data_IF_410523893486
#
_entry.id   IF_410523893486
#
_cell.length_a   1.000
_cell.length_b   1.000
_cell.length_c   1.000
_cell.angle_alpha   90.00
_cell.angle_beta   90.00
_cell.angle_gamma   90.00
#
_symmetry.space_group_name_H-M   'P 1'
#
loop_
_entity.id
_entity.type
_entity.pdbx_description
1 polymer ?
#
# COMPACT_ATOMS: atom_id res chain seq x y z
N UNK A 1 -26.70 -47.15 39.66
CA UNK A 1 -27.65 -47.26 38.47
C UNK A 1 -28.52 -45.92 38.94
N UNK A 2 -28.74 -44.76 38.40
CA UNK A 2 -28.05 -44.68 36.71
C UNK A 2 -29.07 -44.62 35.43
N UNK A 3 -29.64 -43.23 35.29
CA UNK A 3 -30.44 -42.93 34.55
C UNK A 3 -30.48 -41.26 34.28
N UNK A 4 -29.65 -40.96 32.95
CA UNK A 4 -30.06 -39.31 32.82
C UNK A 4 -29.72 -39.43 31.14
N UNK A 5 -30.29 -39.07 30.24
CA UNK A 5 -30.42 -39.28 29.09
C UNK A 5 -28.68 -38.29 28.38
N UNK A 6 -28.00 -38.60 27.49
CA UNK A 6 -27.14 -37.68 26.54
C UNK A 6 -27.76 -36.25 26.04
N UNK A 7 -27.33 -35.40 26.89
CA UNK A 7 -27.69 -34.28 26.31
C UNK A 7 -26.82 -33.87 24.36
N UNK A 8 -27.77 -33.59 24.15
CA UNK A 8 -27.76 -33.63 22.23
C UNK A 8 -26.76 -31.77 22.62
N UNK A 9 -25.67 -31.81 22.19
CA UNK A 9 -24.93 -30.75 22.11
C UNK A 9 -24.90 -30.16 20.47
N UNK A 10 -25.37 -29.82 20.13
CA UNK A 10 -25.35 -29.21 18.71
C UNK A 10 -23.96 -28.70 18.69
N UNK A 11 -23.31 -28.97 17.92
CA UNK A 11 -22.06 -28.33 17.28
C UNK A 11 -22.26 -27.11 16.52
N UNK A 12 -22.59 -25.99 16.88
CA UNK A 12 -23.35 -24.72 16.44
C UNK A 12 -22.23 -24.70 15.25
N UNK A 13 -22.13 -24.52 14.11
CA UNK A 13 -20.87 -24.30 12.65
C UNK A 13 -20.86 -22.80 13.04
N UNK A 14 -19.42 -22.75 13.31
CA UNK A 14 -19.39 -21.33 13.82
C UNK A 14 -19.23 -20.17 12.61
N UNK A 15 -19.81 -19.42 12.64
CA UNK A 15 -19.66 -18.70 11.48
C UNK A 15 -18.61 -18.11 10.73
N UNK A 16 -17.96 -18.73 9.72
CA UNK A 16 -16.85 -18.73 8.83
C UNK A 16 -16.76 -17.11 8.70
N UNK A 17 -16.33 -16.40 8.65
CA UNK A 17 -15.98 -14.51 8.18
C UNK A 17 -15.77 -14.82 6.98
N UNK A 18 -16.63 -14.26 5.92
CA UNK A 18 -15.72 -14.33 4.22
C UNK A 18 -14.08 -14.03 4.18
N UNK A 19 -13.21 -13.27 5.29
CA UNK A 19 -12.08 -13.56 4.90
C UNK A 19 -11.56 -14.40 4.98
N UNK A 20 -12.06 -15.16 5.99
CA UNK A 20 -11.32 -16.74 6.45
C UNK A 20 -11.80 -17.90 5.72
N UNK A 21 -12.48 -18.03 4.58
CA UNK A 21 -12.55 -18.48 3.51
C UNK A 21 -11.51 -18.24 2.41
N UNK A 22 -10.97 -16.89 2.12
CA UNK A 22 -10.26 -16.52 1.28
C UNK A 22 -8.86 -17.21 2.04
N UNK A 23 -8.44 -17.01 3.30
CA UNK A 23 -7.46 -17.66 3.37
C UNK A 23 -6.85 -19.50 3.23
N UNK A 24 -7.96 -20.46 2.92
CA UNK A 24 -7.48 -21.50 2.40
C UNK A 24 -7.57 -21.66 1.31
N UNK A 25 -7.67 -20.20 0.15
CA UNK A 25 -7.85 -20.52 -1.11
C UNK A 25 -6.39 -20.11 -2.04
N UNK A 26 -5.48 -19.47 -1.28
CA UNK A 26 -4.49 -18.91 -2.23
C UNK A 26 -3.35 -20.25 -1.59
N UNK A 27 -3.65 -20.65 -1.02
CA UNK A 27 -2.41 -21.53 -0.32
C UNK A 27 -2.79 -23.13 -1.75
N UNK A 28 -3.84 -23.19 -2.18
CA UNK A 28 -3.98 -24.46 -3.77
C UNK A 28 -3.57 -23.46 -5.01
N UNK A 29 -3.33 -22.09 -4.71
CA UNK A 29 -3.10 -21.08 -5.96
C UNK A 29 -2.19 -21.94 -6.66
N UNK A 30 -1.88 -21.55 -7.98
CA UNK A 30 -0.85 -22.16 -8.71
C UNK A 30 0.16 -20.95 -9.51
N UNK A 31 1.55 -20.69 -9.21
CA UNK A 31 1.92 -19.57 -9.79
C UNK A 31 1.88 -19.36 -10.49
N UNK A 32 1.26 -19.60 -12.15
CA UNK A 32 0.80 -19.30 -13.20
C UNK A 32 -0.23 -18.47 -12.95
N UNK A 33 -0.75 -18.22 -12.25
CA UNK A 33 -2.12 -17.75 -11.78
C UNK A 33 -1.93 -16.61 -11.15
N UNK A 34 -0.75 -16.27 -10.24
CA UNK A 34 0.10 -15.04 -9.47
C UNK A 34 0.55 -13.80 -11.12
N UNK A 35 0.96 -14.68 -11.67
CA UNK A 35 1.53 -13.46 -13.05
C UNK A 35 0.57 -13.24 -13.57
N UNK A 36 -0.35 -13.82 -13.56
CA UNK A 36 -1.45 -13.28 -14.00
C UNK A 36 -2.87 -11.90 -13.73
N UNK A 37 -2.16 -11.84 -11.98
CA UNK A 37 -2.90 -11.23 -11.36
C UNK A 37 -2.19 -9.71 -11.03
N UNK A 38 -1.02 -9.34 -11.15
CA UNK A 38 -0.64 -7.99 -11.11
C UNK A 38 0.46 -7.76 -12.24
N UNK A 39 0.50 -6.78 -12.67
CA UNK A 39 1.23 -6.15 -13.72
C UNK A 39 2.75 -6.22 -13.09
N UNK A 40 3.63 -6.22 -14.29
CA UNK A 40 4.97 -6.15 -14.00
C UNK A 40 5.06 -4.45 -14.07
N UNK A 41 6.03 -3.52 -13.36
CA UNK A 41 6.46 -2.41 -13.75
C UNK A 41 7.56 -2.33 -14.51
N UNK A 42 7.64 -1.69 -15.32
CA UNK A 42 8.87 -1.59 -16.38
C UNK A 42 9.34 -0.10 -16.05
N UNK A 43 10.66 -0.42 -16.70
CA UNK A 43 11.36 1.20 -16.66
C UNK A 43 10.86 2.46 -17.23
N UNK A 44 10.38 3.75 -16.88
CA UNK A 44 9.48 4.56 -17.02
C UNK A 44 8.59 5.07 -16.55
N UNK A 45 7.98 5.72 -16.69
CA UNK A 45 6.52 6.46 -16.24
C UNK A 45 5.23 5.82 -16.57
N UNK A 46 4.73 4.80 -15.35
CA UNK A 46 3.29 4.15 -16.10
C UNK A 46 2.40 4.98 -15.25
N UNK A 47 1.38 5.81 -15.76
CA UNK A 47 0.15 5.88 -15.68
C UNK A 47 -0.82 4.62 -15.10
N UNK A 48 -0.97 4.95 -13.65
CA UNK A 48 -2.08 3.88 -13.07
C UNK A 48 -3.66 5.12 -13.11
N UNK A 49 -4.58 4.86 -13.63
CA UNK A 49 -5.65 5.31 -13.62
C UNK A 49 -6.77 4.38 -12.38
N UNK A 50 -7.42 4.85 -11.88
CA UNK A 50 -8.29 4.12 -10.93
C UNK A 50 -9.43 4.77 -11.32
N UNK A 51 -10.80 3.87 -11.72
CA UNK A 51 -11.64 4.02 -11.39
C UNK A 51 -12.38 3.82 -10.01
N UNK A 52 -13.07 4.95 -9.19
CA UNK A 52 -13.93 5.18 -8.07
C UNK A 52 -13.11 4.96 -6.86
N UNK A 53 -13.18 5.36 -6.08
CA UNK A 53 -13.45 5.77 -4.44
C UNK A 53 -11.88 4.89 -3.75
N UNK A 54 -11.66 3.32 -4.72
CA UNK A 54 -10.98 2.10 -4.12
C UNK A 54 -9.21 2.65 -4.93
N UNK A 55 -8.56 3.70 -5.11
CA UNK A 55 -7.21 3.79 -5.56
C UNK A 55 -6.39 3.52 -4.89
N UNK A 56 -5.91 3.97 -3.46
CA UNK A 56 -5.33 3.89 -2.67
C UNK A 56 -4.74 2.64 -2.47
N UNK A 57 -5.72 1.58 -1.92
CA UNK A 57 -5.07 0.07 -2.06
C UNK A 57 -4.68 -0.61 -3.44
N UNK A 58 -5.29 0.10 -4.30
CA UNK A 58 -4.96 -0.52 -5.11
C UNK A 58 -3.19 -0.70 -5.25
N UNK A 59 -2.93 0.71 -5.29
CA UNK A 59 -1.55 1.89 -5.73
C UNK A 59 -0.94 1.12 -4.48
N UNK A 60 -1.16 0.64 -3.48
CA UNK A 60 -0.58 0.19 -2.45
C UNK A 60 0.52 -1.22 -2.80
N UNK A 61 -1.30 -2.29 -3.52
CA UNK A 61 -0.80 -3.38 -3.64
C UNK A 61 0.35 -3.54 -4.50
N UNK A 62 0.39 -2.90 -6.25
CA UNK A 62 1.47 -2.57 -6.97
C UNK A 62 2.84 -1.83 -6.08
N UNK A 63 3.23 -0.87 -5.46
CA UNK A 63 3.90 -0.72 -4.80
C UNK A 63 4.66 -2.16 -4.29
N UNK A 64 3.95 -2.76 -3.25
CA UNK A 64 4.80 -3.71 -2.33
C UNK A 64 5.10 -4.73 -3.09
N UNK A 65 4.22 -5.46 -4.34
CA UNK A 65 4.57 -6.67 -5.13
C UNK A 65 5.64 -6.29 -6.15
N UNK A 66 5.73 -4.85 -6.41
CA UNK A 66 7.18 -4.65 -7.10
C UNK A 66 8.16 -4.46 -6.10
N UNK A 67 8.04 -4.42 -4.73
CA UNK A 67 9.18 -4.11 -3.99
C UNK A 67 9.45 -6.21 -3.36
N UNK A 68 8.41 -6.59 -3.23
CA UNK A 68 8.88 -8.01 -3.25
C UNK A 68 9.56 -8.56 -4.36
N UNK A 69 9.63 -8.24 -5.73
CA UNK A 69 10.21 -8.70 -6.63
C UNK A 69 11.19 -8.23 -7.09
N UNK A 70 11.67 -7.48 -6.40
CA UNK A 70 12.95 -6.53 -6.63
C UNK A 70 13.75 -5.94 -5.22
N UNK A 71 15.17 -5.84 -5.45
CA UNK A 71 15.72 -5.14 -4.41
C UNK A 71 15.46 -3.66 -4.32
N UNK A 72 16.19 -3.40 -3.15
CA UNK A 72 16.37 -1.81 -3.53
C UNK A 72 15.18 -0.92 -2.78
N UNK A 73 14.84 0.33 -2.32
CA UNK A 73 14.28 1.40 -1.54
C UNK A 73 13.02 1.87 -3.22
N UNK A 74 12.06 2.32 -2.42
CA UNK A 74 10.85 2.89 -2.72
C UNK A 74 10.59 4.36 -2.11
N UNK A 75 10.85 5.04 -3.46
CA UNK A 75 10.82 6.73 -3.18
C UNK A 75 9.18 7.40 -3.21
N UNK A 76 8.33 7.23 -2.10
CA UNK A 76 7.34 8.03 -2.22
C UNK A 76 6.99 9.16 -2.27
N UNK A 77 6.58 10.33 -3.57
CA UNK A 77 6.58 11.58 -3.65
C UNK A 77 5.00 11.61 -2.88
N UNK A 78 4.24 11.68 -2.13
CA UNK A 78 3.03 11.97 -1.42
C UNK A 78 2.50 13.33 -2.33
N UNK A 79 1.57 13.69 -2.65
CA UNK A 79 0.64 15.19 -2.72
C UNK A 79 -0.68 15.19 -2.28
N UNK A 80 -1.66 13.93 -1.72
CA UNK A 80 -2.75 13.88 -1.41
C UNK A 80 -3.03 12.80 -0.75
N UNK A 81 -2.04 12.48 0.38
CA UNK A 81 -2.44 11.35 1.50
C UNK A 81 -2.44 9.92 0.97
N UNK A 82 -1.82 9.68 -0.18
CA UNK A 82 -2.17 8.37 -0.60
C UNK A 82 -1.04 7.04 0.09
N UNK A 83 0.72 7.71 0.83
CA UNK A 83 0.68 7.09 1.86
C UNK A 83 0.62 6.68 3.22
N UNK A 84 -0.88 5.94 3.41
CA UNK A 84 -1.43 5.89 4.25
C UNK A 84 -0.44 4.63 5.27
N UNK A 85 0.03 4.97 5.99
CA UNK A 85 0.70 3.64 6.68
C UNK A 85 -0.64 2.59 7.50
N UNK A 86 -1.73 2.65 7.77
CA UNK A 86 -2.55 1.90 8.29
C UNK A 86 -2.55 0.74 7.16
N UNK A 87 -3.18 1.65 6.01
CA UNK A 87 -3.57 0.22 4.59
C UNK A 87 -2.41 -0.39 4.83
N UNK A 88 -0.99 0.41 4.21
CA UNK A 88 0.46 -0.30 3.73
C UNK A 88 0.56 -1.26 4.91
N UNK A 89 0.30 -0.73 6.05
CA UNK A 89 0.67 -1.88 7.32
C UNK A 89 -0.26 -3.64 7.22
N UNK A 90 -1.45 -3.08 6.85
CA UNK A 90 -2.56 -3.67 7.02
C UNK A 90 -2.21 -5.21 6.01
N UNK A 91 -1.66 -4.66 4.47
CA UNK A 91 -1.51 -5.22 3.42
C UNK A 91 0.28 -6.16 2.98
N UNK A 92 0.92 -5.31 3.80
CA UNK A 92 2.06 -5.95 3.68
C UNK A 92 2.83 -7.04 4.37
N UNK A 93 3.32 -7.34 3.43
CA UNK A 93 3.41 -9.38 3.98
C UNK A 93 4.48 -9.39 5.25
N UNK A 94 5.72 -8.25 4.95
CA UNK A 94 6.64 -8.39 6.23
C UNK A 94 6.69 -6.50 5.98
N UNK A 95 7.48 -6.40 7.69
CA UNK A 95 7.27 -5.17 8.16
C UNK A 95 8.39 -4.63 7.29
N UNK A 96 9.54 -5.00 7.05
CA UNK A 96 10.74 -5.10 6.93
C UNK A 96 10.71 -4.15 4.84
N UNK A 97 9.83 -4.65 4.86
CA UNK A 97 9.42 -4.08 3.26
C UNK A 97 9.00 -2.98 3.36
N UNK A 98 8.64 -2.42 4.49
CA UNK A 98 7.69 -0.95 5.25
C UNK A 98 9.17 -0.01 5.40
N UNK A 99 9.98 -0.37 5.69
CA UNK A 99 11.57 0.31 6.02
C UNK A 99 12.01 0.60 4.52
N UNK A 100 11.60 -0.31 3.47
CA UNK A 100 12.22 0.18 2.22
C UNK A 100 11.58 1.51 1.55
N UNK A 101 10.35 1.76 2.38
CA UNK A 101 9.76 3.12 1.73
C UNK A 101 10.25 4.38 2.56
N UNK A 102 10.66 5.47 1.90
CA UNK A 102 10.70 6.54 1.97
C UNK A 102 9.67 7.07 1.50
N UNK A 103 8.87 7.67 2.86
CA UNK A 103 7.81 8.91 2.27
C UNK A 103 8.24 10.35 2.30
N UNK A 104 8.25 11.34 1.55
CA UNK A 104 8.25 12.50 1.46
C UNK A 104 7.05 13.23 0.85
N UNK A 105 6.47 13.91 2.06
CA UNK A 105 4.64 14.81 1.69
C UNK A 105 5.12 15.81 1.30
N UNK A 106 4.62 16.31 0.29
CA UNK A 106 4.06 18.04 -0.04
C UNK A 106 2.78 18.33 0.67
N UNK A 107 2.33 19.49 0.96
CA UNK A 107 1.26 19.75 1.34
C UNK A 107 0.71 20.78 0.43
N UNK A 108 1.46 21.30 -0.13
CA UNK A 108 1.69 22.70 -1.28
C UNK A 108 2.00 22.32 -2.95
N UNK A 109 1.14 22.94 -3.62
CA UNK A 109 2.14 22.62 -4.99
C UNK A 109 3.76 22.60 -5.37
N UNK A 110 4.29 24.29 -4.16
CA UNK A 110 5.77 24.21 -3.79
C UNK A 110 6.22 23.17 -3.11
N UNK A 111 5.55 22.45 -2.26
CA UNK A 111 6.60 21.58 -1.56
C UNK A 111 6.36 20.28 -2.13
N UNK A 112 5.73 19.92 -2.91
CA UNK A 112 5.34 18.68 -3.60
C UNK A 112 5.83 18.91 -4.47
N UNK A 113 6.28 20.07 -5.72
CA UNK A 113 7.50 20.00 -6.60
C UNK A 113 8.38 19.95 -5.97
N UNK A 114 9.32 20.68 -4.86
CA UNK A 114 10.49 20.47 -4.12
C UNK A 114 11.07 19.51 -3.81
N UNK A 115 10.10 18.68 -3.24
CA UNK A 115 10.14 17.02 -2.82
C UNK A 115 10.68 16.31 -3.93
N UNK A 116 9.87 16.35 -5.27
CA UNK A 116 10.28 15.66 -6.71
C UNK A 116 11.41 16.06 -6.88
N UNK A 117 11.90 17.22 -6.53
CA UNK A 117 13.26 18.45 -7.35
C UNK A 117 14.40 17.87 -6.47
N UNK A 118 14.18 17.37 -4.77
CA UNK A 118 15.32 16.76 -4.04
C UNK A 118 15.62 15.52 -4.34
N UNK A 119 14.79 14.29 -4.85
CA UNK A 119 15.03 12.68 -4.78
C UNK A 119 16.11 12.47 -5.14
N UNK A 120 16.76 12.95 -6.20
CA UNK A 120 18.30 13.15 -6.36
C UNK A 120 19.15 12.74 -5.25
N UNK A 121 18.76 14.15 -4.09
CA UNK A 121 19.96 14.16 -3.09
C UNK A 121 19.32 13.08 -2.03
N UNK A 122 17.94 12.62 -1.95
CA UNK A 122 17.16 12.04 -1.40
C UNK A 122 18.01 10.60 -1.40
N UNK A 123 18.01 10.20 -2.81
CA UNK A 123 18.52 8.68 -3.50
C UNK A 123 19.98 8.27 -2.85
N UNK A 124 20.72 9.86 -3.30
CA UNK A 124 22.36 9.25 -2.79
C UNK A 124 22.29 9.62 -1.64
N UNK A 125 21.33 10.47 -0.49
CA UNK A 125 21.75 9.53 0.87
C UNK A 125 21.26 8.85 1.37
N UNK A 126 20.39 8.32 0.81
CA UNK A 126 20.10 7.07 1.18
C UNK A 126 21.25 5.14 0.71
N UNK A 127 22.06 5.74 -0.09
CA UNK A 127 22.81 5.24 -0.66
C UNK A 127 24.09 4.76 0.32
N UNK A 128 24.40 6.75 0.42
CA UNK A 128 25.56 6.75 1.67
C UNK A 128 25.01 6.59 2.75
N UNK A 129 24.24 6.20 3.28
CA UNK A 129 23.58 6.13 4.41
C UNK A 129 23.88 4.11 5.29
N UNK A 130 22.99 3.44 3.56
CA UNK A 130 22.95 2.12 3.77
C UNK A 130 24.74 1.40 3.39
N UNK A 131 25.44 2.09 2.76
CA UNK A 131 27.03 1.61 2.56
C UNK A 131 27.65 2.48 4.09
N UNK A 132 28.06 3.10 4.42
CA UNK A 132 28.20 3.52 5.94
C UNK A 132 27.67 2.16 6.79
N UNK A 133 26.89 1.57 6.80
CA UNK A 133 26.25 0.61 7.50
C UNK A 133 26.59 -0.63 7.64
N UNK A 134 27.08 -0.81 6.02
CA UNK A 134 27.85 -1.97 5.54
C UNK A 134 29.23 -1.89 5.62
N UNK A 135 30.01 -0.89 5.58
CA UNK A 135 31.35 -0.43 5.85
C UNK A 135 31.62 -0.85 7.64
N UNK A 136 30.65 -0.96 8.61
CA UNK A 136 31.39 -1.33 10.32
C UNK A 136 30.32 -2.45 10.41
N UNK A 137 29.99 -3.37 9.66
CA UNK A 137 29.86 -4.77 10.00
C UNK A 137 30.48 -5.56 8.91
N UNK A 138 31.12 -6.62 9.74
CA UNK A 138 31.86 -7.12 8.67
C UNK A 138 31.92 -7.56 7.08
N UNK A 139 32.47 -7.74 6.39
CA UNK A 139 32.76 -8.50 4.97
C UNK A 139 32.51 -9.93 5.28
N UNK A 140 31.20 -10.21 4.69
CA UNK A 140 30.87 -11.52 4.19
C UNK A 140 30.01 -11.19 3.23
N UNK A 141 31.13 -11.36 2.00
CA UNK A 141 30.31 -11.26 0.48
C UNK A 141 29.40 -12.32 0.22
N UNK A 142 28.03 -11.76 0.25
CA UNK A 142 27.25 -12.84 -0.64
C UNK A 142 27.26 -12.47 -2.49
N UNK A 143 27.89 -13.26 -3.10
CA UNK A 143 27.61 -13.19 -4.85
C UNK A 143 26.22 -13.43 -5.05
N UNK A 144 25.53 -12.60 -4.93
CA UNK A 144 24.28 -11.93 -5.89
C UNK A 144 24.43 -10.94 -6.66
N UNK A 145 23.79 -10.98 -8.30
CA UNK A 145 24.44 -10.74 -9.54
C UNK A 145 24.67 -9.04 -9.59
N UNK A 146 25.52 -8.94 -10.32
CA UNK A 146 26.35 -7.21 -10.34
C UNK A 146 24.85 -7.01 -11.22
N UNK A 147 23.88 -7.19 -11.38
CA UNK A 147 22.43 -6.31 -12.47
C UNK A 147 21.90 -5.04 -11.56
N UNK A 148 21.78 -5.27 -10.03
CA UNK A 148 21.31 -4.01 -9.01
C UNK A 148 21.70 -3.81 -7.82
N UNK A 149 22.56 -2.80 -7.65
CA UNK A 149 22.70 -2.35 -5.85
C UNK A 149 21.57 -2.26 -4.70
N UNK A 150 21.39 -3.46 -4.09
CA UNK A 150 20.29 -3.03 -3.00
C UNK A 150 20.47 -1.63 -2.04
N UNK A 151 21.10 -0.97 -2.88
CA UNK A 151 20.74 0.54 -2.88
C UNK A 151 20.38 1.93 -3.57
N UNK A 152 20.76 1.04 -4.99
CA UNK A 152 19.64 1.69 -5.87
C UNK A 152 18.46 1.70 -5.78
N UNK A 153 17.48 3.32 -6.14
CA UNK A 153 15.82 2.83 -6.02
C UNK A 153 15.78 1.70 -7.10
N UNK A 154 14.25 1.02 -6.86
CA UNK A 154 13.69 0.59 -7.34
C UNK A 154 12.13 0.65 -7.82
N UNK A 155 12.12 1.94 -7.22
CA UNK A 155 10.67 2.31 -7.62
C UNK A 155 10.72 3.65 -7.17
N UNK A 156 9.99 4.57 -7.85
CA UNK A 156 8.83 5.73 -7.41
C UNK A 156 7.61 6.04 -7.55
N UNK A 157 6.92 6.67 -6.63
CA UNK A 157 5.64 6.47 -6.65
C UNK A 157 5.69 7.97 -6.09
N UNK A 158 4.48 9.02 -7.42
CA UNK A 158 4.03 9.83 -7.40
C UNK A 158 2.30 9.70 -7.36
N UNK A 159 1.54 9.58 -6.14
CA UNK A 159 -0.01 9.46 -7.01
C UNK A 159 -0.15 10.70 -6.84
N UNK A 160 -1.70 10.64 -7.01
CA UNK A 160 -2.67 11.61 -7.25
C UNK A 160 -1.22 13.20 -7.64
N UNK A 161 -0.35 12.97 -8.99
CA UNK A 161 0.83 14.07 -9.24
C UNK A 161 -0.07 15.63 -9.43
N UNK A 162 -1.30 15.45 -10.01
CA UNK A 162 -2.23 17.02 -10.27
C UNK A 162 -2.47 17.27 -8.82
N UNK A 163 -2.99 16.94 -7.83
CA UNK A 163 -3.59 17.01 -7.11
C UNK A 163 -3.32 18.31 -6.42
N UNK A 164 -1.93 18.90 -5.83
CA UNK A 164 -1.90 20.31 -5.25
C UNK A 164 -1.43 21.04 -6.45
N UNK A 165 -1.58 21.41 -7.20
CA UNK A 165 -1.22 21.97 -8.65
C UNK A 165 -2.38 22.13 -8.85
N UNK A 166 -3.90 21.54 -9.06
CA UNK A 166 -5.27 21.74 -9.17
C UNK A 166 -6.33 22.49 -7.85
N UNK A 167 -5.54 21.98 -6.58
CA UNK A 167 -6.24 22.61 -5.27
C UNK A 167 -6.12 23.98 -4.83
N UNK A 168 -4.81 24.20 -5.71
CA UNK A 168 -4.10 25.57 -5.23
C UNK A 168 -4.63 26.85 -5.58
N UNK A 169 -5.80 27.25 -4.97
CA UNK A 169 -6.40 28.71 -5.13
C UNK A 169 -5.36 29.90 -5.28
N UNK A 170 -4.04 29.99 -5.42
CA UNK A 170 -3.01 30.75 -4.92
C UNK A 170 -2.27 31.25 -6.22
N UNK A 171 -2.51 30.03 -6.88
CA UNK A 171 -1.66 29.83 -8.36
C UNK A 171 -2.81 30.17 -9.48
N UNK A 172 -1.72 31.23 -10.12
CA UNK A 172 -2.49 30.77 -11.75
C UNK A 172 -3.00 29.68 -12.37
N UNK A 173 -3.41 29.58 -13.13
CA UNK A 173 -3.75 28.33 -14.15
C UNK A 173 -2.37 27.88 -14.68
N UNK A 174 -2.03 29.12 -15.64
CA UNK A 174 -0.85 28.88 -16.14
C UNK A 174 0.65 28.46 -15.32
N UNK A 175 0.37 28.99 -14.35
CA UNK A 175 1.55 28.70 -13.36
C UNK A 175 1.73 27.33 -12.79
N UNK A 176 0.45 27.23 -12.44
CA UNK A 176 -0.13 25.30 -11.82
C UNK A 176 0.33 24.22 -12.97
N UNK A 177 0.16 24.20 -14.13
CA UNK A 177 0.25 23.53 -15.04
C UNK A 177 2.11 23.71 -15.64
N UNK A 178 2.22 25.04 -14.96
CA UNK A 178 3.77 25.31 -15.67
C UNK A 178 4.77 24.49 -14.50
N UNK A 179 4.54 24.07 -13.51
CA UNK A 179 5.07 23.61 -11.92
C UNK A 179 4.66 22.00 -12.10
N UNK A 180 3.00 21.52 -12.73
CA UNK A 180 3.25 20.31 -12.76
C UNK A 180 3.92 20.04 -14.05
N UNK A 181 3.81 20.63 -15.31
CA UNK A 181 4.86 19.97 -16.11
C UNK A 181 6.16 19.59 -16.57
N UNK A 182 6.95 20.25 -14.91
CA UNK A 182 8.07 20.80 -14.58
C UNK A 182 8.49 19.16 -13.39
N UNK A 183 7.26 19.10 -13.06
CA UNK A 183 7.45 17.67 -11.94
C UNK A 183 7.47 16.52 -12.78
N UNK A 184 6.66 16.47 -13.54
CA UNK A 184 6.41 15.18 -14.72
C UNK A 184 7.97 15.40 -15.46
N UNK A 185 8.11 16.04 -16.00
CA UNK A 185 9.85 16.39 -16.80
C UNK A 185 10.77 16.18 -15.65
N UNK A 186 10.79 16.16 -14.33
CA UNK A 186 11.74 15.89 -13.17
C UNK A 186 11.70 14.38 -13.04
N UNK A 187 10.30 14.05 -12.76
CA UNK A 187 10.00 12.49 -12.85
C UNK A 187 10.85 11.70 -13.97
N UNK A 188 10.53 11.75 -15.06
CA UNK A 188 11.02 11.25 -16.63
C UNK A 188 12.31 11.46 -16.50
N UNK A 189 13.24 12.48 -15.66
CA UNK A 189 14.68 12.44 -16.17
C UNK A 189 14.99 11.14 -14.94
N UNK A 190 14.07 11.24 -13.95
CA UNK A 190 14.45 10.33 -12.85
C UNK A 190 14.58 8.52 -13.55
N UNK A 191 13.53 8.55 -14.17
CA UNK A 191 13.21 6.92 -14.76
C UNK A 191 14.27 6.64 -15.49
N UNK A 192 14.75 7.69 -16.24
CA UNK A 192 16.25 7.63 -17.42
C UNK A 192 16.98 7.27 -16.63
N UNK A 193 17.49 8.20 -15.56
CA UNK A 193 18.75 8.37 -14.91
C UNK A 193 18.90 7.10 -14.18
N UNK A 194 18.21 6.26 -13.56
CA UNK A 194 18.47 5.43 -12.49
C UNK A 194 17.78 3.81 -13.04
N UNK A 195 17.01 4.08 -14.18
CA UNK A 195 16.27 2.77 -15.27
C UNK A 195 15.57 2.24 -14.23
N UNK A 196 14.35 2.80 -13.56
CA UNK A 196 13.61 2.62 -12.82
C UNK A 196 12.14 2.87 -12.96
N UNK A 197 11.59 1.81 -12.76
CA UNK A 197 9.55 2.27 -12.53
C UNK A 197 9.25 3.55 -11.77
N UNK A 198 8.36 4.52 -12.40
CA UNK A 198 7.72 5.76 -11.88
C UNK A 198 6.44 5.63 -11.91
N UNK A 199 5.90 5.32 -10.68
CA UNK A 199 4.08 4.93 -11.15
C UNK A 199 3.98 6.45 -10.43
N UNK A 200 2.62 6.86 -11.49
CA UNK A 200 2.14 7.91 -10.87
C UNK A 200 0.75 7.02 -11.06
N UNK A 201 -0.43 8.47 -10.66
CA UNK A 201 -1.45 8.36 -10.70
C UNK A 201 -1.88 9.70 -10.71
N UNK A 202 -3.45 10.27 -11.47
CA UNK A 202 -4.02 11.38 -11.27
C UNK A 202 -5.46 11.33 -10.41
N UNK A 203 -5.92 12.48 -9.96
CA UNK A 203 -6.76 12.87 -8.91
C UNK A 203 -8.27 12.71 -9.99
N UNK A 204 -8.28 12.77 -11.39
CA UNK A 204 -9.29 13.07 -11.99
C UNK A 204 -9.04 13.30 -13.79
N UNK A 205 -9.75 12.52 -14.41
CA UNK A 205 -9.34 13.12 -16.45
C UNK A 205 -9.66 13.99 -16.88
N UNK A 206 -9.09 14.97 -17.05
CA UNK A 206 -9.76 16.08 -17.98
C UNK A 206 -8.06 16.83 -18.45
N UNK A 207 -8.41 17.79 -18.94
CA UNK A 207 -7.27 18.94 -19.90
C UNK A 207 -6.38 18.76 -19.03
N UNK A 208 -6.32 19.40 -17.84
CA UNK A 208 -5.04 20.13 -16.71
C UNK A 208 -4.31 18.39 -16.54
N UNK A 209 -4.71 17.27 -16.66
CA UNK A 209 -4.40 15.90 -16.66
C UNK A 209 -3.83 14.77 -17.72
N UNK A 210 -4.34 16.11 -18.98
CA UNK A 210 -3.96 15.18 -20.28
C UNK A 210 -2.32 15.22 -20.35
N UNK A 211 -1.40 16.40 -19.07
CA UNK A 211 0.05 16.17 -19.83
C UNK A 211 0.53 14.93 -18.97
N UNK A 212 -0.08 14.68 -17.98
CA UNK A 212 -0.03 13.42 -17.14
C UNK A 212 0.26 12.27 -17.81
N UNK A 213 -0.55 11.71 -18.50
CA UNK A 213 -1.38 10.90 -20.05
C UNK A 213 -0.16 11.21 -20.74
N UNK A 214 0.32 12.21 -21.37
CA UNK A 214 1.25 12.17 -22.62
C UNK A 214 2.94 11.84 -21.82
N UNK A 215 3.26 12.14 -20.74
CA UNK A 215 4.33 12.14 -19.92
C UNK A 215 4.34 10.36 -19.71
N UNK A 216 3.43 9.44 -19.81
CA UNK A 216 3.49 8.38 -19.48
C UNK A 216 3.93 7.13 -20.33
N UNK A 217 4.78 6.64 -20.26
CA UNK A 217 5.55 5.25 -21.20
C UNK A 217 4.38 4.15 -21.22
N UNK A 218 4.14 4.10 -20.32
CA UNK A 218 3.10 2.89 -20.28
C UNK A 218 1.50 2.93 -19.84
N UNK A 219 0.55 3.00 -19.60
CA UNK A 219 -1.27 3.02 -19.29
C UNK A 219 -1.44 1.90 -18.40
N UNK A 220 -2.09 1.81 -16.97
CA UNK A 220 -2.91 0.94 -15.96
C UNK A 220 -3.98 1.82 -16.07
N UNK A 221 -5.22 1.20 -16.26
CA UNK A 221 -6.23 1.44 -15.91
C UNK A 221 -6.84 0.12 -15.13
N UNK A 222 -7.34 0.68 -13.74
CA UNK A 222 -8.23 -0.01 -13.19
C UNK A 222 -9.36 0.53 -13.22
N UNK A 223 -10.67 -0.80 -13.35
CA UNK A 223 -12.06 -0.70 -13.14
C UNK A 223 -12.19 -1.71 -12.02
N UNK A 224 -12.74 -1.22 -11.23
CA UNK A 224 -14.01 -1.63 -10.33
C UNK A 224 -14.70 -2.41 -10.70
N UNK A 225 -14.84 -3.86 -10.45
CA UNK A 225 -15.87 -4.47 -10.95
C UNK A 225 -16.53 -5.42 -10.38
N UNK A 226 -17.59 -6.20 -9.94
CA UNK A 226 -18.37 -6.81 -8.58
C UNK A 226 -17.76 -7.98 -8.49
N UNK A 227 -16.28 -8.04 -9.35
CA UNK A 227 -15.45 -9.12 -8.97
C UNK A 227 -13.92 -8.34 -7.90
N UNK A 228 -14.03 -7.40 -8.20
CA UNK A 228 -12.97 -6.49 -8.28
C UNK A 228 -12.26 -5.35 -9.25
N UNK A 229 -10.89 -5.16 -8.72
CA UNK A 229 -10.39 -4.33 -9.37
C UNK A 229 -9.95 -5.17 -10.86
N UNK A 230 -10.07 -4.85 -11.69
CA UNK A 230 -9.82 -5.18 -13.07
C UNK A 230 -8.49 -4.46 -13.89
N UNK A 231 -7.35 -4.96 -13.87
CA UNK A 231 -6.23 -3.99 -14.63
C UNK A 231 -6.17 -4.54 -15.71
N UNK A 232 -6.03 -3.40 -16.76
CA UNK A 232 -5.93 -3.25 -18.28
C UNK A 232 -4.33 -2.75 -18.61
N UNK A 233 -3.73 -2.99 -18.97
CA UNK A 233 -2.38 -2.00 -20.11
C UNK A 233 -2.14 -2.33 -21.24
N UNK A 234 -1.42 -1.96 -21.96
CA UNK A 234 -1.20 -2.39 -22.99
C UNK A 234 -0.82 -3.68 -23.42
N UNK A 235 0.48 -4.52 -22.51
CA UNK A 235 0.83 -5.63 -22.75
C UNK A 235 0.10 -6.47 -21.37
N UNK A 236 -0.80 -5.93 -20.85
CA UNK A 236 -1.36 -6.62 -19.50
C UNK A 236 -2.53 -7.05 -19.19
N UNK A 237 -3.51 -7.71 -19.22
CA UNK A 237 -4.77 -7.78 -18.65
C UNK A 237 -5.06 -8.87 -17.32
N UNK A 238 -5.65 -8.06 -16.26
CA UNK A 238 -6.09 -8.96 -15.24
C UNK A 238 -7.04 -10.29 -16.40
N UNK A 239 -6.81 -11.46 -16.53
CA UNK A 239 -7.44 -12.26 -16.87
C UNK A 239 -8.91 -13.20 -16.03
N UNK A 240 -8.44 -13.42 -15.14
CA UNK A 240 -8.95 -14.11 -14.02
C UNK A 240 -8.69 -13.50 -12.61
N UNK A 241 -9.02 -14.07 -11.66
CA UNK A 241 -9.60 -13.57 -10.11
C UNK A 241 -9.69 -14.90 -9.54
N UNK A 242 -8.83 -15.33 -8.22
CA UNK A 242 -9.24 -15.98 -7.14
C UNK A 242 -10.18 -16.59 -6.34
N UNK A 243 -10.81 -18.13 -6.23
CA UNK A 243 -12.10 -18.66 -5.20
C UNK A 243 -12.36 -19.63 -5.87
N UNK A 244 -12.77 -20.55 -4.48
CA UNK A 244 -12.52 -22.47 -4.40
C UNK A 244 -13.26 -22.74 -5.18
N UNK A 245 -13.85 -22.51 -6.51
CA UNK A 245 -14.43 -23.32 -7.45
C UNK A 245 -13.79 -23.10 -9.10
N UNK A 246 -13.47 -22.38 -9.00
CA UNK A 246 -12.87 -22.25 -10.35
C UNK A 246 -14.04 -21.00 -11.49
N UNK A 247 -14.27 -20.95 -10.78
CA UNK A 247 -15.94 -19.82 -11.48
C UNK A 247 -15.89 -18.77 -11.21
N UNK A 248 -16.09 -17.71 -10.04
CA UNK A 248 -16.43 -16.71 -9.75
C UNK A 248 -15.50 -16.19 -8.41
N UNK A 249 -15.24 -14.95 -8.65
CA UNK A 249 -13.70 -14.28 -7.45
C UNK A 249 -14.85 -13.30 -6.78
N UNK A 250 -14.23 -12.66 -5.24
CA UNK A 250 -14.24 -11.92 -4.83
C UNK A 250 -12.97 -10.50 -4.39
N UNK A 251 -12.69 -9.75 -5.08
CA UNK A 251 -10.91 -8.74 -4.28
C UNK A 251 -12.07 -8.38 -3.11
N UNK A 252 -11.62 -8.55 -2.45
CA UNK A 252 -11.21 -7.88 -0.83
C UNK A 252 -9.95 -7.35 -0.42
N UNK A 253 -9.86 -6.44 0.19
CA UNK A 253 -8.22 -5.87 1.02
C UNK A 253 -7.91 -7.02 1.56
N UNK A 254 -8.64 -8.19 1.98
CA UNK A 254 -7.73 -9.44 2.81
C UNK A 254 -7.71 -10.45 1.40
N UNK A 255 -8.00 -10.64 0.51
CA UNK A 255 -7.82 -11.55 -0.96
C UNK A 255 -5.75 -10.66 -1.43
N UNK A 256 -6.04 -9.22 -1.49
CA UNK A 256 -4.78 -8.40 -2.00
C UNK A 256 -3.72 -8.98 -0.99
N UNK A 257 -3.84 -8.49 0.18
CA UNK A 257 -3.10 -8.82 1.74
C UNK A 257 -2.47 -10.54 1.23
N UNK A 258 -3.46 -11.12 1.04
CA UNK A 258 -3.28 -12.90 0.87
C UNK A 258 -2.42 -13.08 -0.50
N UNK A 259 -2.41 -12.45 -2.36
CA UNK A 259 -1.54 -12.85 -2.79
C UNK A 259 -0.31 -12.33 -2.53
N UNK A 260 -0.03 -10.86 -1.97
CA UNK A 260 1.26 -10.40 -1.28
C UNK A 260 1.73 -11.68 -0.35
N UNK A 261 0.99 -12.27 0.15
CA UNK A 261 1.91 -12.83 1.69
C UNK A 261 2.06 -14.30 0.66
N UNK A 262 1.04 -15.39 -0.57
CA UNK A 262 1.83 -15.93 -1.31
C UNK A 262 2.84 -15.34 -2.05
N UNK A 263 3.06 -14.36 -2.81
CA UNK A 263 4.34 -14.02 -3.01
C UNK A 263 5.56 -13.76 -2.59
N UNK A 264 5.34 -12.93 -1.31
CA UNK A 264 6.31 -13.06 -0.01
C UNK A 264 6.97 -14.66 -0.06
N UNK A 265 6.27 -15.26 0.11
CA UNK A 265 6.79 -16.87 0.42
C UNK A 265 7.54 -17.38 -0.79
N UNK A 266 7.21 -17.30 -1.76
CA UNK A 266 7.72 -17.82 -3.13
C UNK A 266 8.93 -17.21 -3.34
N UNK A 267 9.67 -15.85 -2.70
CA UNK A 267 10.42 -15.24 -3.22
C UNK A 267 11.71 -15.57 -1.68
N UNK A 268 10.87 -16.41 -0.44
CA UNK A 268 11.64 -16.88 0.34
C UNK A 268 11.86 -16.02 1.95
N UNK A 269 10.29 -15.10 1.42
CA UNK A 269 10.62 -13.76 2.76
C UNK A 269 9.10 -14.36 3.63
N UNK A 270 9.65 -15.01 4.86
CA UNK A 270 8.75 -15.63 5.70
C UNK A 270 7.97 -14.26 5.93
N UNK A 271 6.29 -14.48 5.84
CA UNK A 271 5.05 -14.15 6.34
C UNK A 271 5.17 -13.62 8.17
N UNK A 272 5.51 -12.03 8.17
CA UNK A 272 5.25 -11.65 9.43
C UNK A 272 3.97 -12.38 10.53
N UNK A 273 4.64 -12.86 11.46
CA UNK A 273 3.82 -13.73 12.27
C UNK A 273 2.52 -12.50 12.99
N UNK A 274 1.77 -12.65 13.21
CA UNK A 274 0.87 -11.72 13.89
C UNK A 274 1.39 -11.70 15.28
N UNK A 275 1.53 -10.78 15.76
CA UNK A 275 1.87 -10.84 17.19
C UNK A 275 0.72 -11.30 18.13
N UNK A 276 1.15 -12.39 18.30
CA UNK A 276 -0.29 -12.89 19.38
C UNK A 276 -0.68 -11.96 20.40
N UNK A 277 -1.69 -11.90 21.20
CA UNK A 277 -1.66 -10.26 21.99
C UNK A 277 -1.51 -11.13 22.74
N UNK A 278 -0.39 -10.92 23.25
CA UNK A 278 0.16 -11.12 24.94
C UNK A 278 -0.93 -10.62 25.38
N UNK A 279 -1.65 -11.94 26.53
CA UNK A 279 -2.58 -11.60 27.88
C UNK A 279 -2.52 -10.17 28.66
N UNK A 280 -3.40 -9.74 28.48
CA UNK A 280 -4.15 -8.71 29.49
C UNK A 280 -3.34 -8.53 30.92
N UNK A 281 -2.49 -7.66 31.52
CA UNK A 281 -2.63 -7.46 32.92
C UNK A 281 -3.56 -6.61 33.05
N UNK A 282 -4.86 -6.81 33.85
CA UNK A 282 -5.78 -5.68 34.45
C UNK A 282 -5.23 -4.80 34.66
N UNK A 283 -5.56 -3.29 35.01
CA UNK A 283 -5.87 -2.29 35.72
C UNK A 283 -5.06 -1.48 35.05
N UNK A 284 -5.98 -0.13 35.02
CA UNK A 284 -6.08 1.07 34.18
C UNK A 284 -6.18 1.82 35.26
N UNK A 285 -5.41 3.30 35.64
CA UNK A 285 -5.85 3.77 36.73
C UNK A 285 -6.71 5.13 36.77
N UNK A 286 -6.59 5.26 38.10
CA UNK A 286 -8.05 6.69 38.62
C UNK A 286 -7.61 8.16 37.65
N UNK A 287 -8.51 8.39 37.19
CA UNK A 287 -8.70 9.62 36.79
C UNK A 287 -9.42 10.31 37.50
N UNK A 288 -9.58 12.25 37.85
CA UNK A 288 -9.97 12.77 38.95
C UNK A 288 -10.90 13.92 38.19
N UNK A 289 -12.01 13.87 37.74
CA UNK A 289 -12.51 15.21 37.46
C UNK A 289 -12.15 16.60 37.79
N UNK A 290 -12.59 17.59 37.17
CA UNK A 290 -12.50 18.83 37.71
C UNK A 290 -13.00 19.07 38.73
N UNK A 291 -14.15 18.92 39.34
CA UNK A 291 -15.00 19.27 40.86
C UNK A 291 -14.04 18.26 41.96
N UNK A 292 -13.04 17.48 41.99
CA UNK A 292 -12.55 16.67 42.63
C UNK A 292 -12.78 15.20 43.22
N UNK A 293 -13.61 14.69 42.64
CA UNK A 293 -14.50 13.52 42.82
C UNK A 293 -13.63 12.98 42.16
N UNK A 294 -13.25 11.41 42.56
CA UNK A 294 -12.68 10.59 42.49
C UNK A 294 -13.08 9.12 42.01
N UNK A 295 -13.87 8.68 40.64
CA UNK A 295 -14.42 7.47 40.56
C UNK A 295 -13.79 6.66 39.49
N UNK A 296 -14.26 5.16 39.73
CA UNK A 296 -13.28 4.06 38.79
C UNK A 296 -14.05 3.80 37.78
N UNK A 297 -13.39 4.08 36.33
CA UNK A 297 -14.04 3.82 35.38
C UNK A 297 -14.15 2.17 34.82
N UNK A 298 -15.28 1.84 34.29
CA UNK A 298 -15.25 0.39 34.23
C UNK A 298 -15.29 -0.05 32.67
N UNK A 299 -15.18 -0.73 32.44
CA UNK A 299 -15.14 -0.96 30.58
C UNK A 299 -15.83 -0.78 29.93
N UNK A 300 -16.22 -0.17 29.27
CA UNK A 300 -17.05 0.14 28.11
C UNK A 300 -17.87 1.15 27.81
N UNK A 301 -16.62 2.24 27.10
CA UNK A 301 -16.50 3.63 26.77
C UNK A 301 -17.69 3.71 25.80
N UNK A 302 -17.89 2.91 24.68
CA UNK A 302 -18.86 2.83 23.54
C UNK A 302 -20.52 2.92 23.63
N UNK A 303 -20.80 2.23 25.02
CA UNK A 303 -22.00 1.44 25.26
C UNK A 303 -22.92 2.84 25.70
N UNK A 304 -22.18 3.65 26.87
CA UNK A 304 -22.53 4.90 27.66
C UNK A 304 -23.26 5.73 26.43
N UNK A 305 -22.46 6.25 25.73
CA UNK A 305 -22.50 7.31 24.77
C UNK A 305 -24.36 7.04 23.53
N UNK A 306 -24.54 5.95 23.82
CA UNK A 306 -25.43 5.63 22.98
C UNK A 306 -27.11 5.33 23.83
N UNK A 307 -26.47 4.90 25.13
CA UNK A 307 -28.22 4.85 26.31
C UNK A 307 -28.29 6.32 26.91
N UNK A 308 -28.07 7.25 26.56
CA UNK A 308 -28.07 8.76 27.81
C UNK A 308 -29.10 9.26 26.78
N UNK A 309 -30.27 9.67 27.66
CA UNK A 309 -31.51 9.85 26.98
C UNK A 309 -31.80 11.08 26.76
N UNK A 310 -31.72 12.17 25.52
CA UNK A 310 -31.85 13.31 25.68
C UNK A 310 -32.74 14.11 26.37
N UNK A 311 -32.33 15.11 26.41
CA UNK A 311 -33.48 16.10 27.35
C UNK A 311 -32.56 17.17 28.46
N UNK A 312 -32.34 18.40 28.68
CA UNK A 312 -33.24 19.55 28.10
C UNK A 312 -33.05 20.41 27.67
#
# INVERSE_FOLDING_TARGET
MGDHPPSNRMAADKPTRSADRNLGLTDQADPATDEMLLPSLDDGITLLDVDGGRGVPILQSLVLDHLLLHDGPAFWVDANGHATTTTLAQITPSQRLLDRIHVARGFTAYQHYGAVDDLSTAVNQAIQKSTAVTSTSGRQSSTHSEDSSPHTPSLIVAPAVDAQYRSDETLSEQHAETLQARTLARLATYANSYDVPVLVTRSTIDEFTAPVATAADYHLECEQTRMGPRLVGDEFETLVYPVDDGSYYQTTFAYWRQLLATRATQVGLEPATPSSSTSTPAGVGTGVTADGETTSLTTSPLLDAWTAPGGR
#
